data_IF_735539231757
#
_entry.id   IF_735539231757
#
_cell.length_a   1.000
_cell.length_b   1.000
_cell.length_c   1.000
_cell.angle_alpha   90.00
_cell.angle_beta   90.00
_cell.angle_gamma   90.00
#
_symmetry.space_group_name_H-M   'P 1'
#
loop_
_entity.id
_entity.type
_entity.pdbx_description
1 polymer ?
#
# COMPACT_ATOMS: atom_id res chain seq x y z
N UNK A 1 -2.11 17.19 6.49
CA UNK A 1 -2.19 16.29 7.75
C UNK A 1 -1.47 16.19 8.99
N UNK A 2 0.08 15.46 8.12
CA UNK A 2 0.85 15.52 9.22
C UNK A 2 1.80 16.83 9.53
N UNK A 3 2.28 17.08 8.36
CA UNK A 3 2.86 18.52 8.25
C UNK A 3 2.05 19.48 8.48
N UNK A 4 1.00 19.59 8.65
CA UNK A 4 -0.22 20.55 9.44
C UNK A 4 -0.60 20.64 10.84
N UNK A 5 -0.65 19.48 11.28
CA UNK A 5 -1.82 19.13 12.78
C UNK A 5 -0.10 18.29 13.62
N UNK A 6 0.98 17.87 13.25
CA UNK A 6 1.71 17.34 14.15
C UNK A 6 2.52 17.93 15.25
N UNK A 7 2.68 19.02 15.01
CA UNK A 7 3.01 20.00 16.26
C UNK A 7 2.48 20.42 17.00
N UNK A 8 0.94 20.24 16.79
CA UNK A 8 -0.56 21.07 17.46
C UNK A 8 -0.95 20.32 18.29
N UNK A 9 -0.95 18.97 17.69
CA UNK A 9 -1.58 17.61 18.55
C UNK A 9 -0.30 17.55 19.74
N UNK A 10 0.65 16.98 19.41
CA UNK A 10 1.85 17.06 20.23
C UNK A 10 1.76 17.10 21.26
N UNK A 11 1.37 18.93 21.19
CA UNK A 11 1.92 19.91 22.29
C UNK A 11 0.52 19.80 23.31
N UNK A 12 -0.52 18.70 22.56
CA UNK A 12 -1.79 18.92 23.26
C UNK A 12 -2.30 17.33 23.85
N UNK A 13 -1.23 16.86 23.66
CA UNK A 13 -1.15 15.34 24.18
C UNK A 13 -1.85 14.44 23.11
N UNK A 14 -2.28 14.94 22.37
CA UNK A 14 -3.59 14.44 21.22
C UNK A 14 -2.74 13.93 20.14
N UNK A 15 -3.29 12.78 19.86
CA UNK A 15 -2.93 11.61 18.97
C UNK A 15 -4.09 11.56 17.67
N UNK A 16 -3.15 11.73 16.68
CA UNK A 16 -3.55 11.19 15.21
C UNK A 16 -3.43 10.05 14.79
N UNK A 17 -4.32 9.44 14.51
CA UNK A 17 -4.03 7.97 13.78
C UNK A 17 -4.86 8.13 12.05
N UNK A 18 -4.05 8.31 11.33
CA UNK A 18 -4.08 8.27 9.69
C UNK A 18 -4.40 6.84 9.36
N UNK A 19 -5.11 7.01 8.56
CA UNK A 19 -5.23 5.14 7.94
C UNK A 19 -5.72 4.30 8.72
N UNK A 20 -6.77 4.34 9.60
CA UNK A 20 -7.32 3.66 10.85
C UNK A 20 -8.52 2.53 10.18
N UNK A 21 -8.84 2.79 8.63
CA UNK A 21 -9.50 1.65 7.93
C UNK A 21 -9.49 -0.12 7.79
N UNK A 22 -10.16 -0.54 7.72
CA UNK A 22 -9.44 -2.09 7.63
C UNK A 22 -8.79 -2.64 6.50
N UNK A 23 -9.18 -1.52 5.33
CA UNK A 23 -7.87 -2.13 4.31
C UNK A 23 -6.17 -1.65 5.08
N UNK A 24 -5.73 -0.64 5.80
CA UNK A 24 -4.30 -0.01 6.29
C UNK A 24 -4.25 -0.99 7.28
N UNK A 25 -5.14 -0.74 8.54
CA UNK A 25 -4.56 -1.54 9.70
C UNK A 25 -3.82 -3.14 9.42
N UNK A 26 -4.97 -3.89 8.83
CA UNK A 26 -4.26 -5.01 9.53
C UNK A 26 -2.49 -5.64 8.18
N UNK A 27 -2.46 -4.78 7.39
CA UNK A 27 -0.71 -4.66 6.32
C UNK A 27 0.10 -3.91 7.43
N UNK A 28 -0.62 -2.74 8.23
CA UNK A 28 1.00 -2.33 9.07
C UNK A 28 0.92 -3.03 10.77
N UNK A 29 -0.16 -3.16 11.17
CA UNK A 29 -0.05 -4.45 12.12
C UNK A 29 0.62 -5.73 12.36
N UNK A 30 0.37 -6.15 10.94
CA UNK A 30 0.63 -7.47 10.36
C UNK A 30 2.06 -7.32 10.21
N UNK A 31 2.46 -6.29 9.49
CA UNK A 31 3.69 -6.52 9.59
C UNK A 31 5.01 -6.30 10.83
N UNK A 32 4.77 -5.24 11.29
CA UNK A 32 4.90 -5.31 12.74
C UNK A 32 4.84 -6.60 13.30
N UNK A 33 3.82 -7.06 13.18
CA UNK A 33 3.62 -8.56 14.46
C UNK A 33 4.52 -9.61 13.30
N UNK A 34 4.84 -10.04 12.48
CA UNK A 34 5.63 -10.77 11.54
C UNK A 34 7.13 -10.43 12.21
N UNK A 35 7.23 -8.94 12.28
CA UNK A 35 8.52 -9.21 12.34
C UNK A 35 9.03 -9.33 13.87
N UNK A 36 8.24 -8.75 14.75
CA UNK A 36 8.62 -8.74 16.24
C UNK A 36 8.20 -10.77 16.69
N UNK A 37 7.94 -11.42 15.75
CA UNK A 37 8.12 -13.02 15.81
C UNK A 37 9.37 -13.55 16.22
N UNK A 38 10.52 -12.83 15.05
CA UNK A 38 11.65 -13.16 14.84
C UNK A 38 12.80 -12.22 15.43
N UNK A 39 13.83 -12.97 16.22
CA UNK A 39 14.93 -12.29 17.00
C UNK A 39 15.92 -11.78 16.10
N UNK A 40 15.76 -11.56 14.96
CA UNK A 40 16.73 -11.24 13.85
C UNK A 40 15.90 -10.48 13.29
N UNK A 41 16.65 -9.29 12.28
CA UNK A 41 16.79 -8.23 11.75
C UNK A 41 15.70 -8.90 10.04
N UNK A 42 14.55 -8.32 9.91
CA UNK A 42 14.19 -8.69 8.90
C UNK A 42 14.15 -8.05 7.73
N UNK A 43 14.58 -8.29 6.88
CA UNK A 43 14.48 -7.19 5.60
C UNK A 43 13.61 -7.26 4.55
N UNK A 44 12.69 -8.05 4.19
CA UNK A 44 11.58 -7.94 3.59
C UNK A 44 10.01 -8.77 4.30
N UNK A 45 8.99 -8.12 4.07
CA UNK A 45 8.06 -8.89 4.26
C UNK A 45 6.48 -8.95 3.15
N UNK A 46 5.99 -10.01 2.57
CA UNK A 46 5.37 -9.73 1.42
C UNK A 46 4.17 -10.85 2.44
N UNK A 47 3.11 -10.02 2.34
CA UNK A 47 1.76 -10.01 2.42
C UNK A 47 0.84 -10.24 1.14
N UNK A 48 0.01 -11.74 1.32
CA UNK A 48 -0.64 -11.70 0.11
C UNK A 48 -2.88 -11.95 0.69
N UNK A 49 -3.16 -11.28 0.25
CA UNK A 49 -4.38 -11.13 0.77
C UNK A 49 -5.57 -11.60 -0.40
N UNK A 50 -6.46 -12.17 0.10
CA UNK A 50 -8.01 -12.50 -1.05
C UNK A 50 -8.97 -11.56 -0.61
N UNK A 51 -8.91 -11.16 -1.83
CA UNK A 51 -9.78 -10.10 -1.79
C UNK A 51 -11.82 -10.79 -1.63
N UNK A 52 -12.02 -10.90 -0.93
CA UNK A 52 -13.74 -11.19 -0.43
C UNK A 52 -14.63 -10.09 -0.33
N UNK A 53 -15.23 -10.50 -1.65
CA UNK A 53 -16.31 -9.34 -2.01
C UNK A 53 -15.88 -8.35 -3.05
N UNK A 54 -16.92 -7.15 -3.67
CA UNK A 54 -16.36 -6.05 -4.55
C UNK A 54 -16.28 -4.83 -3.95
N UNK A 55 -15.28 -4.36 -4.54
CA UNK A 55 -15.54 -2.85 -4.26
C UNK A 55 -16.89 -2.04 -3.56
N UNK A 56 -16.68 -1.59 -2.74
CA UNK A 56 -18.07 -0.46 -1.89
C UNK A 56 -17.97 0.49 -2.58
N UNK A 57 -19.86 1.00 -2.77
CA UNK A 57 -19.65 2.37 -3.70
C UNK A 57 -18.92 3.65 -3.02
N UNK A 58 -18.73 3.74 -2.09
CA UNK A 58 -17.68 4.68 -1.29
C UNK A 58 -16.28 4.35 -1.98
N UNK A 59 -16.29 3.16 -2.06
CA UNK A 59 -14.45 3.40 -2.81
C UNK A 59 -14.47 3.39 -4.31
N UNK A 60 -15.12 3.16 -5.19
CA UNK A 60 -15.55 3.68 -6.32
C UNK A 60 -15.50 5.22 -6.50
N UNK A 61 -16.84 5.41 -5.86
CA UNK A 61 -16.83 7.19 -6.09
C UNK A 61 -15.67 8.08 -5.87
N UNK A 62 -14.47 7.32 -4.33
CA UNK A 62 -13.36 7.79 -3.95
C UNK A 62 -12.35 7.73 -5.27
N UNK A 63 -12.64 6.66 -6.25
CA UNK A 63 -11.95 6.42 -7.58
C UNK A 63 -11.98 7.35 -8.29
N UNK A 64 -13.39 7.80 -8.38
CA UNK A 64 -13.83 8.35 -9.29
C UNK A 64 -13.17 10.48 -9.37
N UNK A 65 -13.33 10.37 -7.94
CA UNK A 65 -13.23 11.61 -7.43
C UNK A 65 -11.79 11.96 -6.82
N UNK A 66 -10.99 11.18 -7.08
CA UNK A 66 -9.62 11.20 -6.91
C UNK A 66 -9.26 12.32 -8.49
N UNK A 67 -9.08 13.58 -7.58
CA UNK A 67 -8.60 14.62 -9.04
C UNK A 67 -7.06 13.92 -9.58
N UNK A 68 -6.20 14.55 -9.86
CA UNK A 68 -4.84 14.53 -11.21
C UNK A 68 -3.95 13.61 -9.72
N UNK A 69 -3.74 12.48 -10.21
CA UNK A 69 -2.65 12.06 -8.72
C UNK A 69 -1.68 12.74 -9.01
N UNK A 70 -0.70 13.46 -8.53
CA UNK A 70 0.65 14.75 -8.60
C UNK A 70 1.51 13.53 -8.44
N UNK A 71 2.66 14.06 -9.50
CA UNK A 71 3.90 13.44 -9.40
C UNK A 71 4.81 12.68 -8.05
N UNK A 72 4.26 13.29 -7.26
CA UNK A 72 4.99 13.64 -6.09
C UNK A 72 3.68 12.32 -5.37
N UNK A 73 2.75 11.88 -5.38
CA UNK A 73 1.92 10.95 -5.05
C UNK A 73 1.88 9.73 -5.60
N UNK A 74 3.08 10.13 -6.74
CA UNK A 74 3.38 8.18 -6.96
C UNK A 74 4.91 8.17 -6.13
N UNK A 75 5.39 8.69 -5.53
CA UNK A 75 7.02 8.24 -4.93
C UNK A 75 6.27 7.57 -3.82
N UNK A 76 7.12 6.20 -3.48
CA UNK A 76 6.38 4.93 -2.97
C UNK A 76 6.99 5.23 -1.34
N UNK A 77 7.84 5.99 -1.28
CA UNK A 77 8.26 6.75 0.12
C UNK A 77 7.46 8.17 0.56
N UNK A 78 6.37 8.66 0.16
CA UNK A 78 6.28 9.87 0.33
C UNK A 78 5.55 10.17 1.51
N UNK A 79 5.27 9.10 2.50
CA UNK A 79 4.80 9.24 4.22
C UNK A 79 6.36 8.98 4.70
N UNK A 80 7.24 8.76 3.99
CA UNK A 80 8.61 8.74 5.29
C UNK A 80 9.27 9.84 5.14
N UNK A 81 9.37 10.09 6.51
CA UNK A 81 10.17 11.25 7.23
C UNK A 81 11.63 11.43 6.19
N UNK A 82 11.89 12.54 6.20
CA UNK A 82 13.06 12.79 5.30
C UNK A 82 14.39 12.56 5.09
N UNK A 83 15.34 11.41 4.76
CA UNK A 83 16.67 10.99 4.44
C UNK A 83 16.79 9.68 5.64
N UNK A 84 15.30 9.43 5.95
CA UNK A 84 15.24 7.61 5.94
C UNK A 84 14.93 6.90 5.39
N UNK A 85 15.44 6.83 4.35
CA UNK A 85 15.53 5.91 2.42
C UNK A 85 16.48 6.05 1.97
N UNK A 86 17.23 4.60 2.02
CA UNK A 86 18.53 4.38 1.20
C UNK A 86 17.88 3.98 -0.15
N UNK A 87 19.49 4.69 -0.83
CA UNK A 87 18.90 4.06 -2.53
C UNK A 87 18.97 2.40 -2.55
N UNK A 88 19.21 1.25 -1.93
CA UNK A 88 19.03 0.28 -2.27
C UNK A 88 17.75 0.16 -1.72
N UNK A 89 17.11 0.86 -0.98
CA UNK A 89 15.49 0.47 -0.65
C UNK A 89 14.57 0.71 -1.35
N UNK A 90 14.76 2.14 -2.03
CA UNK A 90 14.20 2.09 -3.35
C UNK A 90 13.84 1.49 -4.70
N UNK A 91 15.27 1.14 -5.15
CA UNK A 91 15.81 0.27 -6.06
C UNK A 91 14.07 -0.87 -5.86
N UNK A 92 14.26 -1.33 -4.66
CA UNK A 92 13.22 -2.86 -4.63
C UNK A 92 12.28 -2.44 -3.70
N UNK A 93 11.48 -1.00 -3.73
CA UNK A 93 10.21 -1.22 -3.32
C UNK A 93 9.31 -0.30 -4.63
N UNK A 94 9.83 -0.57 -5.80
CA UNK A 94 8.83 0.04 -6.94
C UNK A 94 7.58 -0.54 -7.10
N UNK A 95 6.50 0.12 -7.03
CA UNK A 95 5.31 -0.68 -7.16
C UNK A 95 5.01 -1.28 -8.09
N UNK A 96 4.62 -2.52 -8.22
CA UNK A 96 4.05 -3.51 -9.09
C UNK A 96 3.60 -4.46 -8.86
N UNK A 97 3.18 -5.36 -9.58
CA UNK A 97 2.56 -6.80 -9.32
C UNK A 97 2.97 -8.50 -10.31
N UNK A 98 3.43 -8.96 -9.59
CA UNK A 98 3.35 -10.30 -10.49
C UNK A 98 2.42 -11.00 -10.64
N UNK A 99 2.83 -12.28 -11.74
CA UNK A 99 1.75 -13.20 -11.89
C UNK A 99 2.35 -14.47 -11.63
N UNK A 100 2.90 -15.09 -10.56
CA UNK A 100 3.67 -16.48 -10.23
C UNK A 100 3.41 -17.26 -9.00
N UNK A 101 3.36 -18.57 -9.31
CA UNK A 101 2.99 -19.49 -7.94
C UNK A 101 3.45 -18.98 -6.61
N UNK A 102 3.36 -18.91 -5.74
CA UNK A 102 3.36 -18.15 -4.31
C UNK A 102 3.94 -19.83 -3.70
N UNK A 103 5.20 -19.56 -3.53
CA UNK A 103 6.12 -20.51 -1.96
C UNK A 103 5.60 -20.77 -0.72
N UNK A 104 5.65 -21.64 -0.45
CA UNK A 104 4.52 -22.07 0.96
C UNK A 104 3.04 -21.74 0.69
N UNK A 105 2.38 -21.68 -0.31
CA UNK A 105 1.10 -20.91 -0.27
C UNK A 105 0.27 -21.83 -1.94
N UNK A 106 -1.11 -22.53 -1.76
CA UNK A 106 -1.36 -22.89 -2.75
C UNK A 106 -2.18 -22.01 -3.37
N UNK A 107 -1.62 -21.23 -4.28
CA UNK A 107 -2.65 -19.98 -5.15
C UNK A 107 -1.04 -19.42 -5.57
N UNK A 108 -1.41 -18.07 -6.45
CA UNK A 108 -0.97 -17.05 -7.30
C UNK A 108 -0.81 -15.79 -6.77
N UNK A 109 0.30 -15.09 -7.17
CA UNK A 109 0.29 -13.27 -6.93
C UNK A 109 -0.38 -12.61 -8.14
N UNK A 110 -0.99 -11.83 -7.84
CA UNK A 110 -1.38 -10.76 -9.09
C UNK A 110 -1.41 -9.12 -8.26
N UNK A 111 -2.10 -8.21 -8.71
CA UNK A 111 -2.22 -7.06 -7.92
C UNK A 111 -3.33 -6.91 -6.72
N UNK A 112 -2.29 -6.16 -5.76
CA UNK A 112 -2.90 -6.28 -4.27
C UNK A 112 -3.84 -5.14 -4.75
N UNK A 113 -5.01 -5.08 -4.54
CA UNK A 113 -6.42 -3.64 -4.70
C UNK A 113 -5.33 -2.45 -3.88
N UNK A 114 -4.90 -2.68 -2.81
CA UNK A 114 -4.81 -1.53 -1.73
C UNK A 114 -3.32 -1.06 -1.77
N UNK A 115 -2.57 -1.90 -2.51
CA UNK A 115 -1.22 -2.18 -2.17
C UNK A 115 -0.05 -0.79 -2.45
N UNK A 116 -0.94 -0.03 -3.66
CA UNK A 116 -0.48 1.73 -3.35
C UNK A 116 -0.46 2.21 -2.12
N UNK A 117 -2.07 2.48 -1.29
CA UNK A 117 -1.82 2.74 0.28
C UNK A 117 -1.22 2.45 1.17
N UNK A 118 -1.17 1.02 1.14
CA UNK A 118 -1.11 0.17 1.93
C UNK A 118 0.61 0.24 2.55
N UNK A 119 1.33 0.29 1.22
CA UNK A 119 2.88 -0.03 1.20
C UNK A 119 3.67 0.98 1.96
N UNK A 120 2.95 2.15 1.49
CA UNK A 120 3.23 3.61 1.69
C UNK A 120 2.90 3.53 3.91
N UNK A 121 2.27 3.08 4.24
CA UNK A 121 1.41 3.25 5.36
C UNK A 121 3.30 2.71 6.36
N UNK A 122 3.06 1.18 5.58
CA UNK A 122 4.18 -0.08 6.22
C UNK A 122 5.81 0.77 6.32
N UNK A 123 6.31 1.07 5.07
CA UNK A 123 7.17 1.73 4.89
C UNK A 123 7.53 3.26 5.86
N UNK A 124 6.35 3.97 6.09
CA UNK A 124 6.91 5.02 6.89
C UNK A 124 6.79 4.35 8.61
N UNK A 125 6.01 3.29 8.96
CA UNK A 125 5.95 2.82 10.13
C UNK A 125 7.55 2.35 10.51
N UNK A 126 8.12 1.40 9.32
CA UNK A 126 9.22 1.24 9.43
C UNK A 126 9.96 2.24 9.71
N UNK A 127 9.87 3.26 8.93
CA UNK A 127 11.36 4.48 9.38
C UNK A 127 11.24 4.83 10.80
N UNK A 128 9.96 4.80 11.41
CA UNK A 128 9.39 5.52 12.68
C UNK A 128 10.07 4.49 13.63
N UNK A 129 9.86 3.43 13.36
CA UNK A 129 10.54 2.06 14.28
C UNK A 129 12.01 2.13 14.29
N UNK A 130 13.12 2.47 13.23
CA UNK A 130 14.15 2.37 12.92
C UNK A 130 14.14 3.91 14.06
N UNK A 131 13.70 5.07 13.73
CA UNK A 131 14.40 6.33 14.60
C UNK A 131 14.02 6.22 16.03
N UNK A 132 13.24 5.07 16.47
CA UNK A 132 12.84 4.85 17.60
C UNK A 132 13.99 3.35 18.50
N UNK A 133 14.66 3.35 17.71
CA UNK A 133 15.82 2.24 18.23
C UNK A 133 15.58 0.50 18.03
N UNK A 134 13.97 0.55 17.18
CA UNK A 134 13.29 -0.92 17.25
C UNK A 134 13.07 -1.29 15.67
N UNK A 135 14.28 -1.15 14.92
CA UNK A 135 14.13 -1.50 13.64
C UNK A 135 13.58 -2.74 13.39
N UNK A 136 13.08 -2.49 11.97
CA UNK A 136 12.64 -4.13 11.45
C UNK A 136 13.98 -4.68 10.94
N UNK A 137 14.59 -3.78 10.06
CA UNK A 137 15.98 -4.73 9.70
C UNK A 137 16.68 -3.37 8.57
N UNK A 138 17.99 -3.41 7.96
CA UNK A 138 18.69 -2.42 7.01
C UNK A 138 18.02 -3.07 5.88
N UNK A 139 17.33 -1.49 5.42
CA UNK A 139 17.34 -1.44 4.00
C UNK A 139 16.08 -2.54 3.61
N UNK A 140 14.76 -2.90 4.73
CA UNK A 140 13.37 -3.10 4.98
C UNK A 140 12.20 -2.84 4.00
N UNK A 141 12.55 -4.12 2.86
CA UNK A 141 11.04 -3.21 1.63
C UNK A 141 9.27 -4.29 2.61
N UNK A 142 8.89 -4.25 1.92
CA UNK A 142 7.24 -4.46 2.12
C UNK A 142 6.76 -4.68 0.30
N UNK A 143 6.15 -5.74 0.63
CA UNK A 143 5.04 -5.78 -0.89
C UNK A 143 3.73 -6.51 -0.24
N UNK A 144 3.00 -5.92 -0.73
CA UNK A 144 1.41 -6.22 -0.32
C UNK A 144 0.65 -6.78 -2.13
N UNK A 145 0.14 -7.84 -1.98
CA UNK A 145 0.25 -8.49 -3.10
C UNK A 145 -1.08 -9.37 -2.94
N UNK A 146 -2.01 -9.39 -4.02
CA UNK A 146 -3.45 -10.75 -4.27
C UNK A 146 -3.43 -11.75 -4.39
N UNK A 147 -3.82 -12.49 -3.72
CA UNK A 147 -3.97 -14.02 -3.56
C UNK A 147 -5.04 -14.41 -4.43
N UNK A 148 -4.54 -15.45 -5.28
CA UNK A 148 -5.51 -16.24 -6.20
C UNK A 148 -5.42 -17.67 -6.00
N UNK A 149 -6.35 -18.36 -5.87
CA UNK A 149 -6.23 -19.82 -6.55
C UNK A 149 -6.06 -20.11 -7.86
N UNK A 150 -6.15 -19.49 -8.97
CA UNK A 150 -5.77 -19.78 -10.26
C UNK A 150 -4.79 -18.58 -11.39
N UNK A 151 -3.99 -19.32 -11.35
CA UNK A 151 -3.63 -18.22 -12.18
C UNK A 151 -4.06 -17.62 -13.34
N UNK A 152 -5.15 -18.12 -14.12
CA UNK A 152 -5.81 -17.41 -15.04
C UNK A 152 -7.17 -16.18 -14.23
N UNK A 153 -7.60 -16.73 -13.24
CA UNK A 153 -8.45 -15.33 -12.25
C UNK A 153 -7.28 -14.13 -11.96
N UNK A 154 -5.72 -14.86 -11.27
CA UNK A 154 -4.65 -13.40 -11.22
C UNK A 154 -4.97 -12.79 -12.62
N UNK A 155 -4.51 -13.33 -13.31
CA UNK A 155 -4.31 -12.63 -14.98
C UNK A 155 -5.16 -11.56 -15.06
N UNK A 156 -6.62 -12.54 -15.07
CA UNK A 156 -8.00 -11.51 -15.58
C UNK A 156 -8.02 -10.52 -14.52
N UNK A 157 -7.85 -10.87 -13.37
CA UNK A 157 -8.22 -9.68 -12.44
C UNK A 157 -7.09 -8.55 -12.45
N UNK A 158 -5.98 -9.19 -12.31
CA UNK A 158 -5.08 -8.18 -12.42
C UNK A 158 -5.05 -7.01 -13.47
N UNK A 159 -4.93 -7.69 -14.48
CA UNK A 159 -4.75 -6.50 -15.94
C UNK A 159 -5.97 -5.88 -16.18
N UNK A 160 -7.21 -6.51 -15.45
CA UNK A 160 -8.59 -5.95 -15.40
C UNK A 160 -8.63 -4.92 -15.07
N UNK A 161 -8.27 -4.50 -13.72
CA UNK A 161 -8.22 -3.62 -12.04
C UNK A 161 -7.26 -2.26 -13.05
N UNK A 162 -5.88 -2.86 -13.40
CA UNK A 162 -4.83 -1.84 -14.11
C UNK A 162 -5.58 -1.45 -15.09
N UNK A 163 -6.69 -1.73 -16.21
CA UNK A 163 -7.38 -1.18 -17.29
C UNK A 163 -8.38 -0.24 -16.65
N UNK A 164 -8.96 -0.85 -15.62
CA UNK A 164 -10.05 0.14 -14.90
C UNK A 164 -9.50 1.58 -14.47
N UNK A 165 -8.45 1.40 -13.71
CA UNK A 165 -7.75 2.77 -13.16
C UNK A 165 -7.22 3.30 -14.72
N UNK A 166 -6.46 2.61 -15.57
CA UNK A 166 -6.00 3.45 -16.61
C UNK A 166 -7.55 4.76 -17.08
N UNK A 167 -8.62 3.93 -17.24
CA UNK A 167 -9.92 4.11 -18.20
C UNK A 167 -10.31 5.35 -17.34
N UNK A 168 -10.25 5.33 -15.61
CA UNK A 168 -10.08 6.05 -14.90
C UNK A 168 -9.80 7.23 -14.64
N UNK A 169 -8.11 7.25 -14.87
CA UNK A 169 -7.17 8.02 -14.64
C UNK A 169 -7.13 8.91 -15.95
N UNK A 170 -7.67 8.57 -17.22
CA UNK A 170 -7.61 9.22 -18.57
C UNK A 170 -9.13 9.92 -18.90
N UNK A 171 -8.99 10.87 -19.93
CA UNK A 171 -10.31 11.47 -20.03
C UNK A 171 -11.42 10.77 -20.37
N UNK A 172 -11.34 9.78 -20.75
CA UNK A 172 -12.02 8.23 -21.00
C UNK A 172 -12.55 8.28 -19.78
N UNK A 173 -12.67 8.50 -18.45
CA UNK A 173 -13.31 8.72 -17.61
C UNK A 173 -15.01 9.13 -18.01
N UNK A 174 -15.13 10.28 -18.59
CA UNK A 174 -16.12 11.05 -19.06
C UNK A 174 -17.20 10.25 -19.96
N UNK A 175 -16.66 8.73 -20.07
CA UNK A 175 -17.49 8.19 -21.29
C UNK A 175 -18.14 7.50 -20.69
N UNK A 176 -17.84 6.55 -19.20
CA UNK A 176 -17.81 5.70 -18.12
C UNK A 176 -19.13 6.62 -17.02
N UNK A 177 -18.79 8.18 -16.64
CA UNK A 177 -19.05 8.98 -16.18
C UNK A 177 -19.38 10.38 -17.04
N UNK A 178 -20.51 10.39 -16.86
CA UNK A 178 -20.81 11.88 -18.03
C UNK A 178 -20.91 12.98 -17.31
N UNK A 179 -21.56 12.80 -15.93
CA UNK A 179 -21.82 14.01 -15.19
C UNK A 179 -21.00 14.13 -13.79
N UNK A 180 -20.41 15.02 -13.51
CA UNK A 180 -20.05 15.15 -12.25
C UNK A 180 -20.91 15.61 -11.47
N UNK A 181 -21.10 14.95 -9.92
CA UNK A 181 -21.98 15.40 -8.76
C UNK A 181 -21.14 16.53 -7.94
#
# INVERSE_FOLDING_TARGET
>A
MIDQHHEKAASKGVRIIPSCGYDSIPSDIGAYFTVSQFNKPVSRVDVYQEAVGTASGGTTETMFTMGDVSKKMRDPFILNPENTVSDKQRRRSKDGFKIEKIEGLEGWTGVGMMAIANTRVVRRSAALMEQNKNPYGKDFTFGEYGLFKKKKLAKITSYGLIFAVMVITSPLRHLVRPFPC
#
